data_IF_274488093602
#
_entry.id   IF_274488093602
#
_cell.length_a   1.000
_cell.length_b   1.000
_cell.length_c   1.000
_cell.angle_alpha   90.00
_cell.angle_beta   90.00
_cell.angle_gamma   90.00
#
_symmetry.space_group_name_H-M   'P 1'
#
loop_
_entity.id
_entity.type
_entity.pdbx_description
1 polymer ?
#
# COMPACT_ATOMS: atom_id res chain seq x y z
N UNK A 1 10.38 -1.15 29.09
CA UNK A 1 9.91 -1.41 28.93
C UNK A 1 9.23 -0.76 28.64
N UNK A 2 9.62 -0.72 28.31
CA UNK A 2 8.74 -0.78 27.98
C UNK A 2 8.63 -0.22 27.95
N UNK A 3 8.54 -0.17 28.10
CA UNK A 3 8.43 -0.10 27.65
C UNK A 3 7.91 0.07 27.44
N UNK A 4 7.82 0.18 27.99
CA UNK A 4 7.53 0.72 27.00
C UNK A 4 6.62 0.77 27.48
N UNK A 5 6.88 1.29 27.54
CA UNK A 5 6.46 1.82 27.34
C UNK A 5 6.43 2.36 27.61
N UNK A 6 6.21 2.50 28.10
CA UNK A 6 6.01 2.42 27.63
C UNK A 6 6.33 3.20 27.59
N UNK A 7 6.18 3.71 27.69
CA UNK A 7 5.75 3.72 27.35
C UNK A 7 6.14 4.34 27.07
N UNK A 8 6.14 4.42 27.52
CA UNK A 8 6.15 5.18 27.02
C UNK A 8 5.90 5.56 26.92
N UNK A 9 5.31 5.73 27.13
CA UNK A 9 5.48 6.29 26.34
C UNK A 9 5.60 6.82 26.00
N UNK A 10 4.71 6.82 26.02
CA UNK A 10 5.37 7.15 25.63
C UNK A 10 5.27 7.73 24.60
N UNK A 11 5.54 7.80 25.05
CA UNK A 11 5.53 8.16 24.41
C UNK A 11 5.92 7.85 23.09
N UNK A 12 5.88 7.11 22.66
CA UNK A 12 6.11 6.76 21.47
C UNK A 12 5.41 7.07 20.38
N UNK A 13 5.51 8.13 19.42
CA UNK A 13 4.26 8.26 18.54
C UNK A 13 4.46 7.42 17.37
N UNK A 14 5.85 5.97 17.34
CA UNK A 14 5.47 5.53 16.09
C UNK A 14 4.64 4.63 15.74
N UNK A 15 4.89 4.73 14.80
CA UNK A 15 4.06 3.89 13.70
C UNK A 15 4.41 2.77 13.10
N UNK A 16 4.05 1.60 12.65
CA UNK A 16 4.64 0.54 11.86
C UNK A 16 4.13 0.74 10.43
N UNK A 17 5.56 0.55 9.05
CA UNK A 17 4.77 0.71 7.60
C UNK A 17 5.49 -0.80 7.43
N UNK A 18 4.92 -1.12 6.83
CA UNK A 18 5.38 -2.68 5.61
C UNK A 18 5.96 -1.73 4.71
N UNK A 19 7.00 -1.76 4.23
CA UNK A 19 8.05 -1.95 3.21
C UNK A 19 7.94 -2.56 2.19
N UNK A 20 7.58 -2.26 0.85
CA UNK A 20 7.46 -2.75 -0.34
C UNK A 20 8.27 -2.04 -1.52
N UNK A 21 8.30 -3.25 -2.63
CA UNK A 21 8.71 -2.97 -4.08
C UNK A 21 8.02 -2.32 -4.96
N UNK A 22 7.79 -1.62 -5.72
CA UNK A 22 7.36 -1.52 -7.04
C UNK A 22 7.92 -0.56 -8.11
N UNK A 23 8.22 -1.54 -9.14
CA UNK A 23 9.19 -1.54 -9.72
C UNK A 23 10.59 -0.93 -9.72
N UNK A 24 11.05 -1.25 -8.73
CA UNK A 24 12.30 -1.32 -8.37
C UNK A 24 12.36 0.06 -7.37
N UNK A 25 11.26 0.64 -6.92
CA UNK A 25 11.08 1.57 -5.95
C UNK A 25 10.61 1.42 -5.02
N UNK A 26 11.28 1.67 -3.81
CA UNK A 26 10.67 1.67 -2.56
C UNK A 26 9.57 2.38 -1.67
N UNK A 27 7.93 1.65 -1.53
CA UNK A 27 7.35 2.31 -0.56
C UNK A 27 7.09 1.78 0.71
N UNK A 28 6.26 2.60 1.67
CA UNK A 28 5.60 2.02 2.72
C UNK A 28 4.02 2.30 3.13
N UNK A 29 3.53 1.25 3.28
CA UNK A 29 2.37 1.05 3.58
C UNK A 29 1.75 1.23 5.42
N UNK A 30 1.33 2.00 5.98
CA UNK A 30 1.12 1.60 7.32
C UNK A 30 0.37 0.47 7.56
N UNK A 31 0.94 -0.46 8.55
CA UNK A 31 0.84 -1.55 8.67
C UNK A 31 -0.77 -2.04 9.37
N UNK A 32 -1.29 -1.24 9.53
CA UNK A 32 -3.04 -1.54 10.35
C UNK A 32 -3.65 -0.92 9.22
N UNK A 33 -3.06 -0.83 8.00
CA UNK A 33 -3.81 -1.08 6.64
C UNK A 33 -4.19 -2.29 6.10
N UNK A 34 -3.09 -3.21 6.58
CA UNK A 34 -2.66 -4.42 5.68
C UNK A 34 -3.82 -5.60 6.86
N UNK A 35 -4.46 -6.25 6.06
CA UNK A 35 -4.73 -7.24 6.22
C UNK A 35 -4.52 -8.65 6.02
N UNK A 36 -3.59 -8.59 5.06
CA UNK A 36 -3.45 -10.05 4.92
C UNK A 36 -2.26 -9.96 3.61
N UNK A 37 -1.49 -11.22 3.40
CA UNK A 37 -0.27 -10.89 2.47
C UNK A 37 -0.25 -12.44 2.14
N UNK A 38 -0.21 -12.45 1.16
CA UNK A 38 -0.57 -13.55 0.12
C UNK A 38 0.07 -13.78 -1.11
N UNK A 39 0.46 -14.77 -1.64
CA UNK A 39 0.92 -15.36 -2.72
C UNK A 39 0.26 -14.94 -3.94
N UNK A 40 0.56 -14.77 -5.11
CA UNK A 40 0.00 -14.46 -6.66
C UNK A 40 -1.34 -15.84 -6.62
N UNK A 41 -2.24 -15.36 -6.78
CA UNK A 41 -3.27 -15.87 -7.11
C UNK A 41 -4.13 -16.00 -8.26
N UNK A 42 -5.04 -16.88 -8.86
CA UNK A 42 -5.78 -16.42 -10.13
C UNK A 42 -6.41 -15.70 -9.92
N UNK A 43 -6.27 -14.38 -10.97
CA UNK A 43 -7.37 -13.43 -10.74
C UNK A 43 -8.32 -13.56 -12.08
N UNK A 44 -9.57 -13.35 -11.57
CA UNK A 44 -10.72 -13.22 -12.38
C UNK A 44 -10.86 -11.96 -13.32
N UNK A 45 -10.27 -11.77 -14.59
CA UNK A 45 -10.91 -10.47 -15.40
C UNK A 45 -12.05 -9.78 -15.42
N UNK A 46 -12.26 -8.51 -15.35
CA UNK A 46 -13.75 -8.09 -15.51
C UNK A 46 -13.62 -7.35 -16.25
N UNK A 47 -14.95 -7.33 -17.54
CA UNK A 47 -14.89 -6.10 -18.72
C UNK A 47 -14.99 -4.68 -17.85
N UNK A 48 -14.61 -3.58 -18.98
CA UNK A 48 -14.82 -2.37 -19.18
C UNK A 48 -14.00 -1.45 -17.56
N UNK A 49 -13.02 -2.13 -17.11
CA UNK A 49 -12.62 -1.47 -16.13
C UNK A 49 -11.25 -1.14 -16.30
N UNK A 50 -10.66 -0.21 -15.52
CA UNK A 50 -8.95 1.00 -16.04
C UNK A 50 -8.24 -0.57 -16.11
N UNK A 51 -7.39 -0.20 -16.44
CA UNK A 51 -5.87 -0.93 -17.12
C UNK A 51 -5.54 -1.92 -15.93
N UNK A 52 -5.16 -0.85 -14.81
CA UNK A 52 -4.91 -0.79 -13.36
C UNK A 52 -5.60 -2.02 -12.32
N UNK A 53 -7.06 -2.10 -12.98
CA UNK A 53 -7.71 -3.21 -12.01
C UNK A 53 -7.50 -4.22 -12.73
N UNK A 54 -6.83 -5.36 -12.15
CA UNK A 54 -6.26 -6.71 -13.06
C UNK A 54 -8.43 -7.85 -12.87
N UNK A 55 -8.72 -7.39 -11.82
CA UNK A 55 -9.98 -8.28 -12.02
C UNK A 55 -10.25 -8.22 -10.40
N UNK A 56 -10.59 -9.46 -10.33
CA UNK A 56 -11.55 -10.13 -8.74
C UNK A 56 -10.54 -11.08 -8.41
N UNK A 57 -10.63 -11.20 -7.04
CA UNK A 57 -9.98 -12.76 -6.63
C UNK A 57 -11.36 -13.09 -5.74
N UNK A 58 -11.80 -14.47 -5.56
CA UNK A 58 -12.13 -15.11 -4.16
C UNK A 58 -11.03 -15.47 -3.28
N UNK A 59 -12.00 -14.63 -1.93
CA UNK A 59 -10.60 -14.90 -0.83
C UNK A 59 -11.42 -15.01 0.55
N UNK A 60 -11.88 -16.74 0.46
CA UNK A 60 -12.60 -17.26 1.58
C UNK A 60 -13.83 -16.52 1.53
N UNK A 61 -14.51 -16.88 -0.13
CA UNK A 61 -16.03 -16.75 -0.10
C UNK A 61 -16.25 -14.97 -0.50
N UNK A 62 -15.32 -14.24 -0.03
CA UNK A 62 -15.49 -12.98 0.01
C UNK A 62 -14.90 -12.63 -1.66
N UNK A 63 -15.47 -11.68 -2.64
CA UNK A 63 -14.76 -11.48 -3.95
C UNK A 63 -14.47 -9.76 -3.35
N UNK A 64 -13.17 -9.67 -3.90
CA UNK A 64 -12.15 -8.69 -3.54
C UNK A 64 -12.04 -7.99 -4.66
N UNK A 65 -11.90 -6.75 -5.33
CA UNK A 65 -10.86 -6.01 -6.26
C UNK A 65 -9.17 -6.26 -6.39
N UNK A 66 -8.71 -6.75 -7.29
CA UNK A 66 -7.56 -6.55 -7.82
C UNK A 66 -6.74 -5.56 -8.12
N UNK A 67 -6.14 -4.47 -7.84
CA UNK A 67 -5.11 -3.16 -8.35
C UNK A 67 -3.98 -3.41 -8.63
N UNK A 68 -3.34 -3.40 -9.75
CA UNK A 68 -2.00 -3.54 -10.24
C UNK A 68 -0.97 -2.28 -9.64
N UNK A 69 -0.46 -1.57 -8.47
CA UNK A 69 0.24 -0.45 -8.41
C UNK A 69 0.97 0.16 -9.52
N UNK A 70 1.72 -0.70 -9.56
CA UNK A 70 2.15 -0.53 -11.02
C UNK A 70 2.06 0.02 -11.76
N UNK A 71 0.69 -0.53 -12.35
CA UNK A 71 0.15 0.07 -13.81
C UNK A 71 -0.59 1.42 -13.22
N UNK A 72 -1.22 1.53 -12.05
CA UNK A 72 -1.41 2.80 -11.60
C UNK A 72 -0.98 3.95 -11.35
N UNK A 73 0.40 3.49 -11.06
CA UNK A 73 1.28 4.62 -11.08
C UNK A 73 1.79 4.69 -12.34
N UNK A 74 1.75 4.29 -13.57
CA UNK A 74 2.77 3.89 -14.65
C UNK A 74 3.66 3.78 -14.42
N UNK A 75 4.10 3.21 -13.19
CA UNK A 75 5.79 2.50 -13.19
C UNK A 75 6.14 1.51 -14.47
N UNK A 76 7.12 1.26 -14.71
CA UNK A 76 7.65 0.30 -15.78
C UNK A 76 6.99 -1.13 -15.23
N UNK A 77 6.72 -1.74 -16.54
CA UNK A 77 6.28 -3.06 -15.95
C UNK A 77 7.34 -4.14 -15.97
N UNK A 78 6.97 -4.90 -15.09
CA UNK A 78 7.92 -6.14 -14.74
C UNK A 78 6.81 -7.33 -14.86
N UNK A 79 7.57 -8.25 -15.38
CA UNK A 79 7.22 -9.88 -14.96
C UNK A 79 6.92 -10.12 -13.72
N UNK A 80 6.14 -10.69 -13.20
CA UNK A 80 5.57 -11.28 -12.29
C UNK A 80 7.26 -12.29 -11.99
N UNK A 81 7.65 -12.48 -10.48
CA UNK A 81 8.58 -13.48 -10.19
C UNK A 81 8.23 -14.45 -8.80
N UNK A 82 8.56 -14.45 -8.20
CA UNK A 82 8.34 -15.59 -7.08
C UNK A 82 8.07 -14.51 -6.07
N UNK A 83 8.60 -13.43 -6.39
CA UNK A 83 8.30 -12.44 -4.81
C UNK A 83 7.29 -11.53 -5.48
N UNK A 84 6.35 -11.74 -6.07
CA UNK A 84 5.50 -10.54 -6.34
C UNK A 84 3.92 -11.27 -5.67
N UNK A 85 3.37 -10.76 -4.77
CA UNK A 85 2.56 -10.96 -3.93
C UNK A 85 1.49 -9.77 -4.10
N UNK A 86 0.42 -10.01 -3.25
CA UNK A 86 -1.10 -9.77 -3.10
C UNK A 86 -0.70 -9.27 -1.31
N UNK A 87 -0.92 -7.90 -1.17
CA UNK A 87 -1.04 -7.39 -0.19
C UNK A 87 -2.94 -6.64 -0.22
N UNK A 88 -3.07 -7.72 0.76
CA UNK A 88 -5.06 -7.06 1.13
C UNK A 88 -5.24 -5.89 1.44
N UNK A 89 -5.82 -5.01 1.46
CA UNK A 89 -5.82 -3.92 2.61
C UNK A 89 -7.30 -3.90 2.65
N UNK A 90 -7.47 -2.62 4.15
CA UNK A 90 -8.73 -2.34 4.08
C UNK A 90 -9.00 -0.70 3.85
N UNK A 91 -9.37 0.02 3.01
CA UNK A 91 -9.96 1.11 2.36
C UNK A 91 -10.73 1.68 3.18
N UNK A 92 -10.79 2.80 3.70
CA UNK A 92 -11.73 3.83 5.10
C UNK A 92 -12.48 4.41 3.31
N UNK A 93 -13.58 4.91 3.56
CA UNK A 93 -14.57 5.90 2.62
C UNK A 93 -15.36 6.70 3.40
N UNK A 94 -15.39 8.14 3.17
CA UNK A 94 -15.82 9.25 3.59
C UNK A 94 -16.95 8.76 4.54
N UNK A 95 -17.75 8.19 3.88
CA UNK A 95 -19.22 7.49 4.32
C UNK A 95 -18.91 6.11 5.80
N UNK A 96 -17.66 6.57 6.28
CA UNK A 96 -17.71 5.49 7.58
C UNK A 96 -17.69 4.29 7.07
N UNK A 97 -18.06 3.36 5.65
CA UNK A 97 -17.57 2.15 5.18
C UNK A 97 -16.58 1.67 5.22
N UNK A 98 -16.20 0.68 4.94
CA UNK A 98 -14.46 0.23 4.46
C UNK A 98 -14.97 -0.82 3.26
N UNK A 99 -13.97 -1.59 2.98
CA UNK A 99 -14.15 -2.49 1.88
C UNK A 99 -12.46 -2.51 1.97
N UNK A 100 -12.98 -4.05 1.27
CA UNK A 100 -10.97 -4.85 0.98
C UNK A 100 -10.47 -4.43 -0.12
N UNK A 101 -9.54 -4.80 -0.39
CA UNK A 101 -8.77 -4.39 -2.33
C UNK A 101 -7.77 -5.25 -1.78
N UNK A 102 -7.30 -5.56 -2.79
CA UNK A 102 -6.30 -6.62 -3.26
C UNK A 102 -5.16 -5.71 -4.23
N UNK A 103 -3.92 -5.76 -3.38
CA UNK A 103 -2.78 -4.78 -4.34
C UNK A 103 -1.91 -5.73 -4.70
N UNK A 104 -1.29 -5.57 -6.03
CA UNK A 104 -0.38 -6.61 -6.54
C UNK A 104 0.87 -5.85 -6.25
N UNK A 105 2.09 -6.07 -5.62
CA UNK A 105 3.41 -5.53 -5.36
C UNK A 105 4.52 -6.48 -5.88
N UNK A 106 5.45 -5.86 -6.14
CA UNK A 106 6.74 -6.71 -7.07
C UNK A 106 7.45 -7.65 -5.90
N UNK A 107 7.31 -6.61 -4.53
CA UNK A 107 7.77 -7.92 -3.34
C UNK A 107 7.48 -6.89 -1.77
N UNK A 108 7.34 -7.66 -0.86
CA UNK A 108 7.46 -6.94 0.39
C UNK A 108 8.99 -7.54 0.98
N UNK A 109 8.99 -6.30 1.63
CA UNK A 109 10.65 -6.20 2.65
C UNK A 109 10.44 -6.21 4.20
N UNK A 110 10.10 -5.52 5.36
CA UNK A 110 10.19 -5.84 6.13
C UNK A 110 9.33 -4.65 6.75
N UNK A 111 8.75 -4.79 7.99
CA UNK A 111 8.07 -3.62 8.81
C UNK A 111 9.28 -3.15 9.64
N UNK A 112 8.62 -1.31 9.21
CA UNK A 112 9.74 -0.57 10.09
C UNK A 112 8.67 0.54 11.12
N UNK A 113 9.25 0.78 12.00
CA UNK A 113 8.52 1.40 12.61
C UNK A 113 9.09 3.30 12.99
N UNK A 114 8.47 3.74 12.44
CA UNK A 114 8.59 5.56 12.13
C UNK A 114 8.35 6.51 12.93
N UNK A 115 8.89 7.09 13.56
CA UNK A 115 8.39 8.42 14.39
C UNK A 115 7.74 10.01 13.24
N UNK A 116 7.26 10.55 13.68
CA UNK A 116 7.11 11.73 13.31
C UNK A 116 8.47 12.44 12.91
N UNK A 117 9.73 12.31 13.60
CA UNK A 117 11.03 12.74 13.12
C UNK A 117 11.35 12.73 12.34
N UNK A 118 10.68 10.85 11.82
CA UNK A 118 11.23 10.48 10.26
C UNK A 118 10.67 10.65 9.49
N UNK A 119 9.74 11.34 9.34
CA UNK A 119 8.76 11.42 8.06
C UNK A 119 8.97 12.70 7.89
N UNK A 120 9.05 13.35 6.80
CA UNK A 120 9.28 14.71 5.96
C UNK A 120 7.80 15.33 4.67
N UNK A 121 7.58 16.17 4.90
CA UNK A 121 6.44 16.84 3.82
C UNK A 121 6.80 16.42 2.65
N UNK A 122 5.79 15.76 1.38
CA UNK A 122 6.44 15.53 -0.06
C UNK A 122 6.24 16.84 -0.86
N UNK A 123 7.31 17.17 -1.01
CA UNK A 123 7.37 18.22 -2.18
C UNK A 123 6.98 17.60 -3.78
N UNK A 124 6.12 18.41 -4.48
CA UNK A 124 5.57 18.18 -5.38
C UNK A 124 6.43 18.42 -6.89
N UNK A 125 7.02 17.47 -7.35
CA UNK A 125 8.12 17.27 -8.59
C UNK A 125 7.76 17.03 -9.50
N UNK A 126 6.05 16.75 -9.74
CA UNK A 126 5.72 15.82 -10.61
C UNK A 126 5.94 14.52 -11.19
N UNK A 127 6.27 14.06 -10.45
CA UNK A 127 6.78 12.89 -10.11
C UNK A 127 5.73 11.45 -10.76
N UNK A 128 5.79 10.52 -11.17
CA UNK A 128 4.84 9.00 -11.57
C UNK A 128 3.83 9.34 -10.53
N UNK A 129 4.38 9.30 -8.78
CA UNK A 129 3.28 9.06 -8.08
C UNK A 129 2.82 10.52 -7.77
N UNK A 130 1.45 10.35 -7.87
CA UNK A 130 1.00 12.01 -7.43
C UNK A 130 1.20 12.60 -5.82
N UNK A 131 1.33 13.55 -5.36
CA UNK A 131 1.67 13.97 -4.14
C UNK A 131 0.54 13.52 -3.38
N UNK A 132 -0.84 13.93 -4.09
CA UNK A 132 -1.65 13.33 -2.98
C UNK A 132 -1.89 12.22 -2.26
N UNK A 133 -1.15 10.92 -3.39
CA UNK A 133 -1.22 9.81 -2.64
C UNK A 133 -0.01 9.05 -1.69
N UNK A 134 0.57 10.22 -1.43
CA UNK A 134 1.75 10.26 -0.68
C UNK A 134 1.55 10.62 1.00
N UNK A 135 1.74 10.34 1.72
CA UNK A 135 1.67 10.46 3.60
C UNK A 135 2.96 11.49 3.93
N UNK A 136 3.91 10.99 3.14
CA UNK A 136 5.26 11.90 3.00
C UNK A 136 6.16 10.98 2.87
N UNK A 137 7.43 11.60 3.24
CA UNK A 137 9.22 10.85 3.03
C UNK A 137 9.80 10.14 3.85
N UNK A 138 9.71 9.66 3.95
CA UNK A 138 10.45 8.21 5.21
C UNK A 138 11.98 8.71 5.00
N UNK A 139 12.94 8.23 5.87
CA UNK A 139 14.65 8.36 5.98
C UNK A 139 14.03 6.78 6.56
N UNK A 140 15.07 5.73 5.90
CA UNK A 140 14.60 4.02 6.86
C UNK A 140 16.29 3.96 5.84
N UNK A 141 16.67 3.74 7.03
CA UNK A 141 18.67 3.07 6.79
C UNK A 141 19.27 4.07 5.52
N UNK A 142 19.22 5.21 5.90
CA UNK A 142 19.84 6.18 4.80
C UNK A 142 19.15 6.22 3.55
N UNK A 143 17.86 5.83 3.11
CA UNK A 143 17.07 5.69 2.52
C UNK A 143 16.19 6.93 1.98
N UNK A 144 15.02 7.47 1.54
CA UNK A 144 14.25 7.65 1.12
C UNK A 144 13.32 7.38 0.58
N UNK A 145 12.18 6.73 1.12
CA UNK A 145 10.74 6.00 0.35
C UNK A 145 9.82 6.99 0.80
N UNK A 146 9.19 6.85 -0.14
CA UNK A 146 7.38 7.18 0.22
C UNK A 146 6.20 6.81 0.90
N UNK A 147 5.71 7.12 1.94
CA UNK A 147 4.84 6.62 2.29
C UNK A 147 3.30 6.73 1.99
N UNK A 148 2.55 5.88 1.71
CA UNK A 148 1.44 5.95 0.43
C UNK A 148 0.21 6.22 1.63
N UNK A 149 -0.93 6.95 1.12
CA UNK A 149 -2.20 7.06 1.43
C UNK A 149 -2.63 5.99 0.90
N UNK A 150 -3.24 5.05 1.38
CA UNK A 150 -4.07 4.21 0.89
C UNK A 150 -5.49 4.71 0.38
N UNK A 151 -6.46 5.19 0.91
CA UNK A 151 -7.69 5.50 1.15
C UNK A 151 -7.11 6.56 -0.67
N UNK A 152 -6.16 7.44 -0.34
CA UNK A 152 -6.17 8.33 -1.44
C UNK A 152 -6.02 7.49 -2.57
N UNK A 153 -5.00 6.43 -2.52
CA UNK A 153 -4.75 6.06 -4.03
C UNK A 153 -5.76 5.56 -4.36
N UNK A 154 -6.68 4.60 -3.78
CA UNK A 154 -7.62 3.89 -4.15
C UNK A 154 -9.21 4.05 -4.05
N UNK A 155 -9.05 5.82 -3.96
CA UNK A 155 -10.57 6.57 -4.06
C UNK A 155 -10.92 6.53 -5.31
N UNK A 156 -11.96 6.11 -5.38
CA UNK A 156 -12.63 6.18 -6.50
C UNK A 156 -12.65 4.79 -7.51
N UNK A 157 -11.54 4.47 -7.12
CA UNK A 157 -11.60 2.34 -7.08
C UNK A 157 -12.20 2.02 -6.31
N UNK A 158 -13.90 1.83 -7.10
CA UNK A 158 -14.87 1.52 -6.00
C UNK A 158 -15.06 0.25 -7.08
N UNK A 159 -15.66 -0.37 -6.12
CA UNK A 159 -16.46 -1.76 -6.34
C UNK A 159 -17.87 -1.63 -6.46
N UNK A 160 -18.43 -1.12 -7.88
CA UNK A 160 -19.77 -0.54 -8.07
C UNK A 160 -20.15 -2.04 -9.27
N UNK A 161 -21.70 -2.09 -8.34
CA UNK A 161 -21.89 -3.34 -9.04
C UNK A 161 -23.32 -3.14 -10.52
#
# INVERSE_FOLDING_TARGET
MATQSVSNGAVSNGKKYLSLFLSKEEYGIEILKVREIIGMVDVTPLPRTPQFVKGVINLRGKIIPVVDLRIKFQLASTANTDLTCIIVVQVNHPDKSHTLMALVVDAVEEVVNLTEADIEPTPDFGGAVQADYILGMAKIKGQVKALLDIDAVLHGVEWKK
#
